data_IF_282559155466
#
_entry.id   IF_282559155466
#
_cell.length_a   1.000
_cell.length_b   1.000
_cell.length_c   1.000
_cell.angle_alpha   90.00
_cell.angle_beta   90.00
_cell.angle_gamma   90.00
#
_symmetry.space_group_name_H-M   'P 1'
#
loop_
_entity.id
_entity.type
_entity.pdbx_description
1 polymer ?
#
# COMPACT_ATOMS: atom_id res chain seq x y z
N UNK A 1 12.19 -40.64 16.63
CA UNK A 1 11.39 -39.04 15.75
C UNK A 1 10.59 -38.59 16.66
N UNK A 2 10.04 -37.47 15.55
CA UNK A 2 8.70 -36.34 16.80
C UNK A 2 9.61 -35.25 17.69
N UNK A 3 9.95 -34.67 17.40
CA UNK A 3 9.85 -32.73 17.69
C UNK A 3 9.13 -32.05 17.96
N UNK A 4 7.86 -31.83 18.86
CA UNK A 4 7.10 -31.41 18.89
C UNK A 4 7.20 -29.79 19.11
N UNK A 5 6.93 -29.30 17.88
CA UNK A 5 6.69 -28.18 17.47
C UNK A 5 5.71 -27.08 18.27
N UNK A 6 5.26 -26.64 19.71
CA UNK A 6 4.45 -26.02 20.38
C UNK A 6 5.01 -24.66 20.08
N UNK A 7 4.73 -24.39 18.88
CA UNK A 7 4.85 -22.70 18.14
C UNK A 7 3.97 -22.12 18.78
N UNK A 8 3.79 -21.56 20.14
CA UNK A 8 3.26 -20.69 20.56
C UNK A 8 2.91 -19.05 19.83
N UNK A 9 1.83 -19.07 19.11
CA UNK A 9 1.39 -18.24 17.68
C UNK A 9 1.90 -17.00 18.89
N UNK A 10 2.83 -16.24 17.99
CA UNK A 10 3.27 -14.76 17.99
C UNK A 10 2.48 -13.76 18.38
N UNK A 11 2.86 -13.45 19.77
CA UNK A 11 1.91 -12.46 20.11
C UNK A 11 0.93 -11.44 19.10
N UNK A 12 -0.15 -11.58 19.55
CA UNK A 12 -0.84 -11.17 18.64
C UNK A 12 -0.52 -8.94 19.05
N UNK A 13 0.46 -8.81 17.94
CA UNK A 13 0.81 -6.92 17.67
C UNK A 13 -0.32 -6.82 17.80
N UNK A 14 -0.71 -5.59 19.17
CA UNK A 14 -1.96 -4.62 19.24
C UNK A 14 -2.30 -3.94 18.20
N UNK A 15 -2.88 -4.18 17.77
CA UNK A 15 -2.97 -3.55 15.92
C UNK A 15 -4.09 -2.32 16.64
N UNK A 16 -3.35 -0.91 16.15
CA UNK A 16 -4.19 0.00 16.31
C UNK A 16 -4.92 0.24 15.21
N UNK A 17 -6.72 0.60 15.14
CA UNK A 17 -7.45 1.01 14.19
C UNK A 17 -5.97 1.72 13.24
N UNK A 18 -5.71 1.67 11.96
CA UNK A 18 -5.56 3.19 11.01
C UNK A 18 -6.78 4.15 11.44
N UNK A 19 -6.09 5.16 11.34
CA UNK A 19 -7.03 6.46 11.74
C UNK A 19 -6.62 7.63 9.78
N UNK A 20 -7.58 8.28 9.66
CA UNK A 20 -7.46 9.71 8.82
C UNK A 20 -6.36 10.05 8.64
N UNK A 21 -5.73 10.79 9.49
CA UNK A 21 -4.35 11.02 9.66
C UNK A 21 -3.20 9.61 9.64
N UNK A 22 -3.12 8.37 9.88
CA UNK A 22 -2.36 7.83 9.47
C UNK A 22 -2.37 7.27 8.08
N UNK A 23 -3.93 7.62 7.30
CA UNK A 23 -3.45 7.32 5.83
C UNK A 23 -3.21 8.74 5.43
N UNK A 24 -3.08 10.12 5.37
CA UNK A 24 -2.31 10.82 4.98
C UNK A 24 -1.08 10.61 5.06
N UNK A 25 -0.14 10.33 6.25
CA UNK A 25 0.98 9.92 6.71
C UNK A 25 1.57 8.75 5.73
N UNK A 26 0.75 8.09 5.54
CA UNK A 26 1.39 6.75 4.46
C UNK A 26 1.53 7.43 3.34
N UNK A 27 0.43 8.59 2.37
CA UNK A 27 0.62 8.87 1.10
C UNK A 27 1.64 9.59 1.03
N UNK A 28 1.95 10.55 2.28
CA UNK A 28 3.32 11.42 2.15
C UNK A 28 4.53 10.45 2.11
N UNK A 29 4.45 9.40 2.79
CA UNK A 29 5.81 8.61 2.74
C UNK A 29 5.72 7.44 1.91
N UNK A 30 4.33 7.30 0.69
CA UNK A 30 4.64 6.63 -0.56
C UNK A 30 5.63 7.69 -1.45
N UNK A 31 5.14 9.35 -1.70
CA UNK A 31 6.01 9.80 -2.17
C UNK A 31 7.37 10.02 -2.42
N UNK A 32 7.61 10.06 -1.06
CA UNK A 32 9.00 10.13 -0.09
C UNK A 32 9.83 8.88 -0.53
N UNK A 33 9.30 7.96 -1.43
CA UNK A 33 9.93 6.34 -1.71
C UNK A 33 10.15 5.64 -0.33
N UNK A 34 9.49 5.81 1.09
CA UNK A 34 9.76 4.56 2.16
C UNK A 34 9.18 3.44 1.72
N UNK A 35 10.09 2.38 1.71
CA UNK A 35 9.55 0.82 1.67
C UNK A 35 8.32 0.97 2.21
N UNK A 36 7.70 0.02 1.83
CA UNK A 36 5.67 -0.93 2.78
C UNK A 36 6.46 -1.13 4.06
N UNK A 37 7.72 -1.91 3.64
CA UNK A 37 7.94 -2.92 5.45
C UNK A 37 7.85 -2.04 6.27
N UNK A 38 8.65 -0.69 6.16
CA UNK A 38 9.03 0.28 7.27
C UNK A 38 7.61 0.61 7.67
N UNK A 39 6.79 1.00 6.87
CA UNK A 39 5.30 1.34 7.00
C UNK A 39 4.65 0.27 7.61
N UNK A 40 4.61 -0.78 7.57
CA UNK A 40 3.86 -1.77 8.02
C UNK A 40 4.75 -1.93 9.81
N UNK A 41 5.73 -1.60 9.80
CA UNK A 41 6.62 -2.07 11.19
C UNK A 41 5.97 -0.29 12.18
N UNK A 42 5.92 0.53 11.47
CA UNK A 42 5.35 1.90 12.25
C UNK A 42 3.94 1.67 12.37
N UNK A 43 3.31 1.63 11.49
CA UNK A 43 1.71 1.84 11.93
C UNK A 43 0.93 -0.37 12.40
N UNK A 44 2.05 -0.96 12.62
CA UNK A 44 1.61 -2.21 13.27
C UNK A 44 0.28 -3.41 12.66
N UNK A 45 0.24 -2.69 11.02
CA UNK A 45 -0.59 -3.03 9.92
C UNK A 45 -0.53 -3.75 8.75
N UNK A 46 -1.04 -4.57 8.35
CA UNK A 46 -1.17 -5.69 7.53
C UNK A 46 -0.88 -4.88 6.09
N UNK A 47 -0.23 -5.56 5.44
CA UNK A 47 0.40 -4.69 4.17
C UNK A 47 -0.83 -4.63 3.59
N UNK A 48 -1.98 -5.38 3.29
CA UNK A 48 -3.02 -4.86 2.01
C UNK A 48 -3.55 -4.09 2.42
N UNK A 49 -3.55 -3.76 4.01
CA UNK A 49 -3.80 -1.94 4.11
C UNK A 49 -3.79 -1.03 4.08
N UNK A 50 -2.18 -1.02 3.48
CA UNK A 50 -1.46 0.04 2.97
C UNK A 50 -1.91 0.13 1.41
N UNK A 51 -2.19 -1.02 0.81
CA UNK A 51 -2.57 -0.87 -0.87
C UNK A 51 -4.08 -0.31 -0.51
N UNK A 52 -5.21 -0.71 0.11
CA UNK A 52 -6.46 -0.20 0.41
C UNK A 52 -6.26 1.31 0.76
N UNK A 53 -5.25 1.75 1.64
CA UNK A 53 -5.28 3.51 1.39
C UNK A 53 -5.07 4.08 0.10
N UNK A 54 -4.29 2.96 -0.57
CA UNK A 54 -3.46 3.56 -1.86
C UNK A 54 -4.20 4.03 -2.85
N UNK A 55 -5.24 2.93 -2.92
CA UNK A 55 -6.36 2.51 -3.78
C UNK A 55 -7.18 3.84 -3.63
N UNK A 56 -7.27 4.22 -2.18
CA UNK A 56 -8.74 5.17 -1.59
C UNK A 56 -9.74 4.36 -1.41
N UNK A 57 -9.51 2.75 -1.62
CA UNK A 57 -10.71 2.07 -1.23
C UNK A 57 -10.86 2.32 0.15
N UNK A 58 -9.79 2.67 1.52
CA UNK A 58 -10.62 2.97 2.68
C UNK A 58 -9.79 4.46 2.91
N UNK A 59 -10.52 5.45 3.66
CA UNK A 59 -10.08 6.74 3.63
C UNK A 59 -10.32 7.35 1.85
N UNK A 60 -11.15 7.34 1.76
CA UNK A 60 -11.73 7.72 0.45
C UNK A 60 -11.35 9.31 0.53
N UNK A 61 -10.17 10.56 -0.41
CA UNK A 61 -9.85 11.39 -0.37
C UNK A 61 -8.90 12.15 0.68
N UNK A 62 -8.02 11.04 1.35
CA UNK A 62 -7.13 11.18 2.30
C UNK A 62 -5.86 11.52 1.21
N UNK A 63 -6.19 10.85 -0.29
CA UNK A 63 -4.77 11.27 -0.94
C UNK A 63 -4.53 13.27 -1.57
N UNK A 64 -5.84 13.66 -1.53
CA UNK A 64 -5.72 14.90 -1.67
C UNK A 64 -5.22 15.86 -0.48
N UNK A 65 -6.25 15.36 0.70
CA UNK A 65 -5.26 15.87 1.89
C UNK A 65 -3.70 15.72 2.06
N UNK A 66 -3.25 14.57 1.69
CA UNK A 66 -1.64 14.39 1.92
C UNK A 66 -1.03 15.14 0.81
N UNK A 67 -1.71 15.43 -0.43
CA UNK A 67 -1.34 16.24 -1.44
C UNK A 67 -0.79 17.97 -1.35
N UNK A 68 -1.98 18.16 -0.79
CA UNK A 68 -2.06 19.52 0.05
C UNK A 68 -1.04 19.64 1.29
N UNK A 69 -0.76 18.72 2.13
CA UNK A 69 -0.15 18.60 3.27
C UNK A 69 1.55 18.74 2.92
N UNK A 70 1.75 17.85 1.92
CA UNK A 70 3.01 17.37 1.03
C UNK A 70 3.76 18.91 0.31
N UNK A 71 2.38 19.69 -0.61
CA UNK A 71 3.29 20.63 -1.35
C UNK A 71 3.70 21.60 -0.20
N UNK A 72 3.09 22.02 1.52
CA UNK A 72 3.30 22.60 2.07
C UNK A 72 4.39 22.36 2.94
N UNK A 73 5.04 20.93 3.21
CA UNK A 73 5.67 20.56 3.70
C UNK A 73 6.94 20.54 3.27
N UNK A 74 6.97 19.58 1.74
CA UNK A 74 8.32 19.70 0.84
C UNK A 74 7.80 20.53 -0.50
N UNK A 75 8.02 22.21 0.07
CA UNK A 75 8.13 23.30 -1.50
C UNK A 75 9.45 22.64 -2.30
N UNK A 76 9.33 22.97 -3.95
CA UNK A 76 10.11 22.15 -4.44
C UNK A 76 10.76 20.92 -5.02
N UNK A 77 9.67 19.76 -4.36
CA UNK A 77 9.51 18.35 -4.41
C UNK A 77 8.59 18.28 -5.87
N UNK A 78 8.20 19.10 -6.51
CA UNK A 78 6.77 19.28 -7.22
C UNK A 78 7.36 18.35 -8.48
N UNK A 79 6.28 17.50 -9.38
CA UNK A 79 6.28 16.36 -8.81
C UNK A 79 7.00 15.11 -9.78
N UNK A 80 8.09 15.05 -8.87
CA UNK A 80 8.87 13.60 -9.39
C UNK A 80 8.67 12.10 -9.21
N UNK A 81 7.28 12.15 -9.05
CA UNK A 81 6.50 11.15 -8.57
C UNK A 81 5.25 10.84 -9.09
N UNK A 82 4.49 10.11 -9.28
CA UNK A 82 2.96 9.98 -9.75
C UNK A 82 2.33 10.27 -8.71
N UNK A 83 1.59 11.03 -8.36
CA UNK A 83 0.32 11.30 -7.44
C UNK A 83 -0.84 10.79 -7.22
N UNK A 84 -1.21 9.38 -8.46
CA UNK A 84 -2.66 8.64 -8.54
C UNK A 84 -2.31 7.76 -7.83
N UNK A 85 -4.04 7.29 -7.32
CA UNK A 85 -4.29 6.17 -6.72
C UNK A 85 -3.40 4.61 -7.48
N UNK A 86 -3.28 4.23 -6.33
CA UNK A 86 -2.98 2.76 -6.44
C UNK A 86 -3.99 1.91 -7.37
N UNK A 87 -3.58 2.01 -8.75
CA UNK A 87 -4.21 0.88 -9.24
C UNK A 87 -4.67 -0.94 -9.72
N UNK A 88 -5.43 -1.94 -9.33
CA UNK A 88 -5.24 -3.19 -9.28
C UNK A 88 -5.64 -3.37 -11.00
N UNK A 89 -4.25 -4.28 -11.51
CA UNK A 89 -4.86 -3.98 -12.66
C UNK A 89 -5.31 -6.03 -12.47
N UNK A 90 -6.58 -6.13 -13.35
CA UNK A 90 -7.13 -7.32 -13.46
C UNK A 90 -5.90 -8.41 -14.24
N UNK A 91 -5.52 -9.80 -13.33
CA UNK A 91 -4.91 -10.89 -14.34
C UNK A 91 -5.79 -11.53 -15.30
N UNK A 92 -7.18 -11.29 -15.55
CA UNK A 92 -7.66 -12.25 -16.47
C UNK A 92 -6.86 -12.00 -18.30
N UNK A 93 -6.74 -13.08 -18.38
CA UNK A 93 -6.11 -13.49 -19.60
C UNK A 93 -6.97 -12.69 -20.82
N UNK A 94 -6.49 -11.98 -21.33
CA UNK A 94 -7.16 -11.53 -22.96
C UNK A 94 -7.42 -12.82 -23.41
N UNK A 95 -8.61 -12.65 -24.16
CA UNK A 95 -8.76 -13.87 -25.11
C UNK A 95 -7.64 -14.14 -26.43
N UNK A 96 -7.69 -12.71 -27.30
CA UNK A 96 -6.25 -12.59 -27.97
C UNK A 96 -5.31 -12.79 -27.71
N UNK A 97 -4.66 -13.17 -26.07
CA UNK A 97 -3.42 -13.43 -26.14
C UNK A 97 -2.83 -14.28 -26.62
N UNK A 98 -4.41 -15.91 -26.46
CA UNK A 98 -3.43 -17.34 -27.19
C UNK A 98 -3.65 -16.98 -28.33
N UNK A 99 -4.21 -15.91 -29.66
CA UNK A 99 -3.96 -15.91 -31.06
C UNK A 99 -2.34 -15.48 -31.26
N UNK A 100 -1.76 -15.06 -30.49
CA UNK A 100 -0.46 -14.56 -30.16
C UNK A 100 0.74 -16.04 -30.55
N UNK A 101 0.05 -16.99 -30.19
CA UNK A 101 0.69 -18.56 -30.61
C UNK A 101 0.11 -19.61 -31.58
N UNK A 102 0.71 -19.54 -33.02
CA UNK A 102 0.12 -20.58 -33.74
C UNK A 102 0.30 -21.94 -33.50
N UNK A 103 -1.10 -22.56 -33.99
CA UNK A 103 -1.23 -24.19 -33.73
C UNK A 103 0.34 -24.81 -34.54
N UNK A 104 0.53 -25.86 -33.86
CA UNK A 104 1.64 -26.12 -34.72
C UNK A 104 1.05 -27.32 -35.24
#
# INVERSE_FOLDING_TARGET
>A
MVTAFLVEPPPAVARRPLTEADAVDIWIARWLRIRPIDLQRRYACDPRRLYEIWEEARFPGSRARALEEFQVRFPGLEPRFDPGPHRRVPIAIPPSQLSLFPEA
#
